data_IF_196965444774
#
_entry.id   IF_196965444774
#
_cell.length_a   1.000
_cell.length_b   1.000
_cell.length_c   1.000
_cell.angle_alpha   90.00
_cell.angle_beta   90.00
_cell.angle_gamma   90.00
#
_symmetry.space_group_name_H-M   'P 1'
#
loop_
_entity.id
_entity.type
_entity.pdbx_description
1 polymer ?
#
# COMPACT_ATOMS: atom_id res chain seq x y z
N UNK A 1 -12.43 -49.45 39.11
CA UNK A 1 -12.62 -49.03 37.20
C UNK A 1 -13.81 -48.69 37.04
N UNK A 2 -14.74 -47.53 36.88
CA UNK A 2 -14.27 -46.75 35.98
C UNK A 2 -14.69 -45.41 36.19
N UNK A 3 -13.64 -44.30 35.98
CA UNK A 3 -14.23 -43.04 36.13
C UNK A 3 -14.92 -42.82 34.75
N UNK A 4 -16.25 -42.13 34.45
CA UNK A 4 -16.21 -41.49 33.30
C UNK A 4 -15.92 -39.62 33.44
N UNK A 5 -15.33 -39.48 32.05
CA UNK A 5 -15.32 -38.55 31.86
C UNK A 5 -16.25 -37.66 30.84
N UNK A 6 -17.24 -37.06 31.64
CA UNK A 6 -18.65 -36.13 30.55
C UNK A 6 -17.73 -35.33 30.05
N UNK A 7 -17.61 -34.90 28.77
CA UNK A 7 -17.01 -33.65 27.80
C UNK A 7 -18.27 -33.31 27.56
N UNK A 8 -18.04 -31.73 28.16
CA UNK A 8 -19.24 -30.84 27.49
C UNK A 8 -18.76 -29.67 28.01
N UNK A 9 -18.34 -28.18 27.32
CA UNK A 9 -18.96 -27.32 27.85
C UNK A 9 -17.70 -26.19 27.04
N UNK A 10 -18.65 -25.99 25.39
CA UNK A 10 -19.21 -25.05 25.15
C UNK A 10 -18.17 -23.59 25.36
N UNK A 11 -16.87 -23.35 24.67
CA UNK A 11 -16.61 -21.84 24.88
C UNK A 11 -15.53 -21.91 24.11
N UNK A 12 -15.06 -22.18 22.83
CA UNK A 12 -13.81 -21.65 22.48
C UNK A 12 -14.29 -21.73 20.48
N UNK A 13 -15.38 -21.72 20.28
CA UNK A 13 -15.48 -21.15 18.98
C UNK A 13 -15.97 -20.58 17.62
N UNK A 14 -16.63 -19.48 19.03
CA UNK A 14 -15.95 -17.96 18.30
C UNK A 14 -15.27 -16.81 18.07
N UNK A 15 -14.58 -16.90 18.97
CA UNK A 15 -13.35 -16.10 18.83
C UNK A 15 -12.01 -16.39 17.49
N UNK A 16 -12.10 -17.69 17.44
CA UNK A 16 -11.51 -18.12 16.08
C UNK A 16 -11.62 -17.96 14.94
N UNK A 17 -13.19 -18.05 14.64
CA UNK A 17 -13.81 -17.59 13.84
C UNK A 17 -13.33 -15.92 13.34
N UNK A 18 -13.28 -15.10 14.11
CA UNK A 18 -12.72 -13.59 14.23
C UNK A 18 -11.76 -13.41 13.85
N UNK A 19 -10.48 -13.83 14.27
CA UNK A 19 -8.97 -13.80 13.95
C UNK A 19 -8.60 -14.43 12.52
N UNK A 20 -9.21 -15.64 12.52
CA UNK A 20 -8.99 -16.51 10.84
C UNK A 20 -9.72 -15.31 10.01
N UNK A 21 -10.72 -14.85 10.14
CA UNK A 21 -11.22 -14.33 9.37
C UNK A 21 -10.43 -12.91 8.77
N UNK A 22 -10.16 -12.04 10.02
CA UNK A 22 -8.52 -11.08 9.76
C UNK A 22 -7.89 -11.28 8.73
N UNK A 23 -7.18 -12.36 9.14
CA UNK A 23 -6.24 -13.14 8.40
C UNK A 23 -6.25 -13.34 7.04
N UNK A 24 -7.98 -14.05 6.89
CA UNK A 24 -8.27 -13.96 5.31
C UNK A 24 -8.65 -12.61 5.12
N UNK A 25 -8.39 -11.43 5.17
CA UNK A 25 -9.25 -10.56 4.83
C UNK A 25 -7.52 -9.53 4.50
N UNK A 26 -6.62 -9.96 5.47
CA UNK A 26 -5.34 -9.62 4.89
C UNK A 26 -4.19 -10.06 3.90
N UNK A 27 -4.67 -11.66 4.01
CA UNK A 27 -4.19 -12.40 2.82
C UNK A 27 -4.67 -12.03 1.08
N UNK A 28 -5.92 -11.21 1.02
CA UNK A 28 -6.58 -10.68 -0.02
C UNK A 28 -5.53 -10.27 -0.57
N UNK A 29 -4.21 -9.80 -0.32
CA UNK A 29 -2.98 -9.05 -0.83
C UNK A 29 -2.63 -9.49 -1.91
N UNK A 30 -2.94 -10.90 -2.11
CA UNK A 30 -2.46 -11.42 -3.96
C UNK A 30 -3.49 -11.25 -5.05
N UNK A 31 -5.02 -11.24 -4.53
CA UNK A 31 -6.02 -9.99 -5.54
C UNK A 31 -5.93 -8.91 -5.97
N UNK A 32 -5.07 -7.79 -5.53
CA UNK A 32 -5.13 -6.43 -5.57
C UNK A 32 -3.98 -6.26 -6.89
N UNK A 33 -3.75 -7.33 -7.81
CA UNK A 33 -2.65 -7.44 -9.32
C UNK A 33 -3.21 -7.42 -10.19
N UNK A 34 -4.97 -7.85 -9.85
CA UNK A 34 -6.03 -8.07 -11.17
C UNK A 34 -6.72 -6.47 -12.03
N UNK A 35 -5.95 -5.77 -11.11
CA UNK A 35 -6.52 -3.90 -11.21
C UNK A 35 -5.98 -3.59 -12.17
N UNK A 36 -6.38 -3.31 -13.61
CA UNK A 36 -5.31 -2.60 -14.69
C UNK A 36 -4.49 -3.37 -15.64
N UNK A 37 -4.44 -4.40 -15.65
CA UNK A 37 -3.64 -4.99 -17.11
C UNK A 37 -4.45 -4.92 -18.52
N UNK A 38 -6.21 -4.67 -18.47
CA UNK A 38 -6.29 -4.59 -19.64
C UNK A 38 -6.68 -3.12 -20.07
N UNK A 39 -6.25 -1.80 -18.81
CA UNK A 39 -6.52 -0.75 -19.25
C UNK A 39 -5.20 -0.03 -20.02
N UNK A 40 -4.26 -0.30 -20.20
CA UNK A 40 -3.16 -0.35 -20.75
C UNK A 40 -2.46 0.09 -22.06
N UNK A 41 -4.26 -0.32 -22.96
CA UNK A 41 -3.97 -0.20 -24.56
C UNK A 41 -4.66 0.76 -24.86
N UNK A 42 -5.15 1.89 -24.40
CA UNK A 42 -5.46 3.02 -24.54
C UNK A 42 -4.83 4.66 -23.84
N UNK A 43 -3.40 4.28 -22.85
CA UNK A 43 -3.63 5.41 -22.09
C UNK A 43 -2.04 5.55 -21.77
N UNK A 44 -1.34 4.85 -22.81
CA UNK A 44 0.25 5.55 -22.88
C UNK A 44 0.08 6.92 -23.43
N UNK A 45 -0.43 7.35 -23.96
CA UNK A 45 -0.64 8.96 -25.02
C UNK A 45 -0.80 10.29 -23.56
N UNK A 46 -1.08 9.87 -22.83
CA UNK A 46 -1.70 11.26 -21.89
C UNK A 46 -0.72 11.99 -20.85
N UNK A 47 0.24 10.82 -20.20
CA UNK A 47 0.27 12.17 -19.08
C UNK A 47 2.43 11.88 -19.36
N UNK A 48 2.67 11.91 -20.19
CA UNK A 48 4.50 11.79 -20.54
C UNK A 48 5.09 11.23 -19.66
N UNK A 49 5.85 11.77 -18.99
CA UNK A 49 7.49 11.45 -17.93
C UNK A 49 6.50 11.75 -16.39
N UNK A 50 5.61 12.62 -15.96
CA UNK A 50 5.14 13.20 -15.47
C UNK A 50 4.56 12.51 -14.03
N UNK A 51 3.96 10.94 -14.83
CA UNK A 51 3.08 10.21 -13.46
C UNK A 51 3.17 8.89 -13.68
N UNK A 52 2.57 8.48 -13.20
CA UNK A 52 2.60 6.88 -13.38
C UNK A 52 1.28 6.47 -14.23
N UNK A 53 2.01 5.20 -15.44
CA UNK A 53 1.21 5.05 -16.66
C UNK A 53 0.17 4.51 -16.49
N UNK A 54 -1.11 5.30 -17.09
CA UNK A 54 -2.06 4.36 -17.47
C UNK A 54 -2.88 3.75 -16.19
N UNK A 55 -2.39 4.89 -14.60
CA UNK A 55 -3.02 5.07 -13.28
C UNK A 55 -3.95 6.47 -12.60
N UNK A 56 -4.92 6.17 -12.86
CA UNK A 56 -5.80 7.41 -12.42
C UNK A 56 -5.92 7.46 -10.89
N UNK A 57 -5.91 8.42 -10.25
CA UNK A 57 -5.82 8.93 -8.91
C UNK A 57 -6.97 7.58 -8.54
N UNK A 58 -8.24 8.38 -9.03
CA UNK A 58 -9.20 7.85 -8.46
C UNK A 58 -9.52 6.29 -8.62
N UNK A 59 -8.60 5.75 -9.23
CA UNK A 59 -9.01 4.22 -9.00
C UNK A 59 -7.72 3.58 -7.80
N UNK A 60 -6.90 4.77 -7.42
CA UNK A 60 -6.43 4.15 -6.01
C UNK A 60 -6.79 4.61 -5.02
N UNK A 61 -8.09 5.78 -4.76
CA UNK A 61 -8.51 6.37 -4.21
C UNK A 61 -9.63 5.30 -3.89
N UNK A 62 -10.58 4.61 -5.10
CA UNK A 62 -11.89 3.60 -4.88
C UNK A 62 -11.08 2.47 -4.49
N UNK A 63 -9.92 2.06 -4.47
CA UNK A 63 -9.17 0.65 -3.87
C UNK A 63 -8.76 0.64 -2.30
N UNK A 64 -8.22 2.11 -1.95
CA UNK A 64 -8.03 2.34 -0.54
C UNK A 64 -9.16 2.27 0.20
N UNK A 65 -10.52 3.07 -0.31
CA UNK A 65 -11.59 3.54 0.47
C UNK A 65 -12.29 1.68 0.54
N UNK A 66 -12.39 0.92 -0.71
CA UNK A 66 -12.89 -0.34 -0.65
C UNK A 66 -12.00 -1.41 0.60
N UNK A 67 -10.78 -0.81 0.67
CA UNK A 67 -9.76 -1.22 2.16
C UNK A 67 -10.46 -0.84 3.42
N UNK A 68 -10.94 0.09 3.67
CA UNK A 68 -11.98 0.51 5.12
C UNK A 68 -11.03 1.99 4.99
N UNK A 69 -10.23 2.72 4.38
CA UNK A 69 -9.70 3.88 4.39
C UNK A 69 -10.54 5.40 4.31
N UNK A 70 -10.30 5.79 5.10
CA UNK A 70 -11.03 7.21 5.17
C UNK A 70 -10.58 8.23 3.68
N UNK A 71 -10.73 9.07 2.93
CA UNK A 71 -9.91 9.54 1.84
C UNK A 71 -11.05 10.98 1.91
N UNK A 72 -9.40 11.78 1.56
CA UNK A 72 -10.12 13.50 1.38
C UNK A 72 -9.32 13.69 0.56
N UNK A 73 -9.94 15.26 -0.54
CA UNK A 73 -9.72 15.81 -1.77
C UNK A 73 -9.03 17.34 -1.07
N UNK A 74 -7.92 17.67 -1.29
CA UNK A 74 -7.31 18.77 -0.49
C UNK A 74 -7.00 19.48 -2.09
N UNK A 75 -7.97 19.20 -3.11
CA UNK A 75 -7.07 19.51 -5.13
C UNK A 75 -5.70 19.04 -5.27
N UNK A 76 -4.66 19.45 -4.18
CA UNK A 76 -3.65 18.63 -4.87
C UNK A 76 -3.38 17.71 -4.93
N UNK A 77 -4.09 17.05 -3.55
CA UNK A 77 -3.59 15.56 -3.29
C UNK A 77 -5.01 15.07 -2.89
N UNK A 78 -5.00 13.88 -2.80
CA UNK A 78 -5.91 12.83 -1.75
C UNK A 78 -5.25 12.24 -1.14
N UNK A 79 -5.75 12.83 0.42
CA UNK A 79 -5.21 12.19 1.57
C UNK A 79 -6.00 10.96 1.89
N UNK A 80 -5.56 9.62 2.41
CA UNK A 80 -6.43 8.43 2.45
C UNK A 80 -5.31 7.96 3.50
N UNK A 81 -6.42 7.75 5.02
CA UNK A 81 -6.17 7.37 5.99
C UNK A 81 -7.27 6.19 6.66
N UNK A 82 -6.34 5.02 7.18
CA UNK A 82 -6.84 3.91 7.90
C UNK A 82 -6.00 3.31 9.43
N UNK A 83 -6.99 3.81 9.87
CA UNK A 83 -6.94 3.86 11.85
C UNK A 83 -7.16 2.59 12.17
N UNK A 84 -5.84 1.63 12.89
CA UNK A 84 -6.43 -0.14 13.16
C UNK A 84 -5.67 0.36 14.80
N UNK A 85 -6.63 0.38 15.55
CA UNK A 85 -6.15 0.36 17.25
C UNK A 85 -4.86 2.09 17.33
N UNK A 86 -3.85 1.71 17.50
CA UNK A 86 -2.69 2.89 17.50
C UNK A 86 -2.25 2.59 16.19
N UNK A 87 -2.11 2.06 15.33
CA UNK A 87 -1.27 2.22 14.07
C UNK A 87 -2.30 2.82 13.37
N UNK A 88 -1.44 3.80 12.31
CA UNK A 88 -2.25 4.44 11.09
C UNK A 88 -1.36 4.33 9.81
N UNK A 89 -2.22 3.51 8.76
CA UNK A 89 -1.74 3.76 7.77
C UNK A 89 -2.05 4.98 6.58
N UNK A 90 -1.37 5.52 6.06
CA UNK A 90 -1.91 6.75 5.77
C UNK A 90 -0.93 6.98 4.24
N UNK A 91 -1.63 7.40 2.85
CA UNK A 91 -1.38 7.82 1.82
C UNK A 91 -1.96 9.17 1.48
N UNK A 92 -1.10 9.72 0.69
CA UNK A 92 -1.30 10.98 0.42
C UNK A 92 -0.65 10.61 -1.32
N UNK A 93 -1.13 10.84 -2.14
CA UNK A 93 -1.49 10.43 -3.82
C UNK A 93 -1.32 12.35 -4.56
N UNK A 94 -0.20 12.56 -4.80
CA UNK A 94 0.03 13.87 -5.02
C UNK A 94 -0.40 14.02 -6.71
N UNK A 95 -1.15 15.20 -7.27
CA UNK A 95 -1.62 14.95 -8.56
C UNK A 95 -0.43 15.63 -9.31
N UNK A 96 -0.25 15.35 -10.61
CA UNK A 96 0.38 16.19 -11.61
C UNK A 96 -0.18 17.66 -12.07
N UNK A 97 0.81 18.27 -10.95
CA UNK A 97 0.52 19.81 -11.05
C UNK A 97 0.47 20.76 -12.51
N UNK A 98 1.15 20.21 -12.81
CA UNK A 98 2.02 21.08 -14.38
C UNK A 98 1.12 20.77 -15.76
N UNK A 99 0.34 19.50 -15.47
CA UNK A 99 -0.60 19.82 -16.80
C UNK A 99 -2.20 19.36 -16.46
N UNK A 100 -3.32 20.70 -16.78
CA UNK A 100 -4.41 20.64 -16.85
C UNK A 100 -5.46 19.35 -16.93
N UNK A 101 -4.47 18.58 -17.91
CA UNK A 101 -5.18 17.51 -18.63
C UNK A 101 -4.81 16.38 -17.69
N UNK A 102 -4.12 16.01 -16.80
CA UNK A 102 -3.51 14.80 -16.62
C UNK A 102 -3.58 15.33 -14.84
N UNK A 103 -4.44 16.52 -14.25
CA UNK A 103 -5.10 16.45 -12.91
C UNK A 103 -5.77 15.09 -12.13
N UNK A 104 -5.93 14.24 -13.22
CA UNK A 104 -6.81 13.04 -12.60
C UNK A 104 -5.86 12.06 -12.65
N UNK A 105 -4.29 12.14 -13.04
CA UNK A 105 -3.25 10.99 -12.31
C UNK A 105 -2.35 11.29 -11.28
N UNK A 106 -1.48 10.32 -11.06
CA UNK A 106 -0.23 10.84 -10.15
C UNK A 106 0.69 10.93 -10.62
N UNK A 107 1.60 11.84 -9.94
CA UNK A 107 2.78 11.94 -10.07
C UNK A 107 3.87 11.84 -9.24
N UNK A 108 3.53 11.57 -7.45
CA UNK A 108 4.06 11.51 -6.62
C UNK A 108 3.32 10.80 -5.72
N UNK A 109 3.39 10.00 -4.64
CA UNK A 109 2.88 9.39 -3.62
C UNK A 109 4.41 8.91 -2.63
N UNK A 110 3.43 8.98 -1.56
CA UNK A 110 3.80 9.19 -0.33
C UNK A 110 2.48 8.38 0.70
N UNK A 111 3.32 7.15 1.30
CA UNK A 111 2.57 5.90 1.85
C UNK A 111 3.31 6.04 3.25
N UNK A 112 3.03 6.13 4.77
CA UNK A 112 3.43 5.96 6.26
C UNK A 112 2.56 5.03 6.71
N UNK A 113 3.52 4.41 7.45
CA UNK A 113 2.45 3.67 8.26
C UNK A 113 3.74 4.59 10.23
N UNK A 114 2.10 4.85 11.04
CA UNK A 114 2.73 5.81 11.54
C UNK A 114 2.29 4.82 13.07
N UNK A 115 3.56 4.63 13.89
CA UNK A 115 3.57 3.59 15.45
C UNK A 115 3.12 2.64 15.05
N UNK A 116 4.36 2.03 14.39
CA UNK A 116 4.27 0.26 14.04
C UNK A 116 4.67 -0.05 15.15
N UNK A 117 3.61 -1.38 15.37
CA UNK A 117 4.24 -2.53 16.34
C UNK A 117 5.11 -3.28 15.94
N UNK A 118 5.93 -4.42 16.56
CA UNK A 118 6.41 -5.14 16.11
C UNK A 118 5.83 -6.37 15.27
N UNK A 119 4.36 -6.32 15.54
CA UNK A 119 3.06 -7.42 15.04
C UNK A 119 2.78 -6.68 13.41
N UNK A 120 3.05 -5.10 13.28
CA UNK A 120 2.52 -4.31 12.25
C UNK A 120 3.38 -3.89 11.43
N UNK A 121 4.44 -4.40 11.15
CA UNK A 121 6.05 -4.32 10.49
C UNK A 121 5.62 -4.84 9.41
N UNK A 122 4.74 -6.20 9.02
CA UNK A 122 4.48 -6.79 7.65
C UNK A 122 3.52 -6.70 7.35
N UNK A 123 2.87 -5.91 7.96
CA UNK A 123 1.27 -5.30 7.35
C UNK A 123 1.58 -3.96 6.76
N UNK A 124 2.90 -2.98 7.56
CA UNK A 124 3.61 -1.74 6.99
C UNK A 124 3.86 -2.42 5.45
N UNK A 125 5.13 -3.23 5.80
CA UNK A 125 5.47 -3.78 4.32
C UNK A 125 4.73 -3.99 3.16
N UNK A 126 3.69 -4.93 3.58
CA UNK A 126 2.78 -5.42 2.19
C UNK A 126 2.30 -3.70 1.89
N UNK A 127 1.88 -2.75 2.93
CA UNK A 127 1.39 -1.42 2.36
C UNK A 127 1.91 -1.03 1.57
N UNK A 128 3.31 -0.70 1.75
CA UNK A 128 4.15 -0.02 1.20
C UNK A 128 4.65 -0.56 -0.03
N UNK A 129 4.78 -2.11 -0.12
CA UNK A 129 4.76 -2.67 -1.12
C UNK A 129 4.03 -2.35 -2.41
N UNK A 130 2.33 -2.30 -1.76
CA UNK A 130 1.28 -2.23 -2.23
C UNK A 130 1.45 -1.07 -3.94
N UNK A 131 2.29 -0.27 -2.93
CA UNK A 131 2.14 1.34 -3.65
C UNK A 131 3.32 1.19 -4.45
N UNK A 132 4.55 0.61 -4.09
CA UNK A 132 5.88 0.53 -4.56
C UNK A 132 5.81 -0.54 -6.22
N UNK A 133 4.90 -1.12 -6.06
CA UNK A 133 4.80 -1.91 -7.40
C UNK A 133 3.68 -1.16 -8.21
N UNK A 134 2.62 -0.49 -8.15
CA UNK A 134 1.60 0.20 -9.19
C UNK A 134 2.47 1.32 -10.33
N UNK A 135 3.60 0.95 -10.51
CA UNK A 135 4.50 2.30 -11.77
C UNK A 135 4.90 0.74 -12.42
N UNK A 136 4.80 -0.14 -12.03
CA UNK A 136 5.44 -1.79 -12.71
C UNK A 136 4.53 -2.77 -12.24
N UNK A 137 3.52 -2.53 -12.00
CA UNK A 137 2.24 -3.71 -12.39
C UNK A 137 2.15 -4.65 -12.84
N UNK A 138 2.61 -4.05 -14.53
CA UNK A 138 2.59 -5.06 -15.76
C UNK A 138 4.02 -5.36 -15.91
N UNK A 139 5.20 -5.25 -15.19
CA UNK A 139 5.95 -5.72 -15.12
C UNK A 139 6.56 -6.97 -13.86
N UNK A 140 6.10 -7.78 -13.67
CA UNK A 140 6.63 -8.70 -12.53
C UNK A 140 7.92 -9.07 -12.20
N UNK A 141 8.51 -8.54 -12.93
CA UNK A 141 10.63 -8.94 -12.75
C UNK A 141 10.72 -7.91 -11.83
N UNK A 142 10.62 -6.64 -12.30
CA UNK A 142 10.99 -4.73 -11.69
C UNK A 142 9.83 -5.00 -10.77
N UNK A 143 8.73 -5.33 -10.47
CA UNK A 143 7.81 -5.34 -9.38
C UNK A 143 8.45 -6.23 -8.16
N UNK A 144 8.86 -7.56 -8.27
CA UNK A 144 9.89 -8.31 -7.44
C UNK A 144 10.76 -7.69 -7.03
N UNK A 145 11.69 -6.59 -7.83
CA UNK A 145 12.90 -6.13 -7.33
C UNK A 145 12.83 -4.51 -6.72
N UNK A 146 11.54 -4.14 -6.61
CA UNK A 146 11.46 -3.31 -5.63
C UNK A 146 10.90 -3.94 -4.50
N UNK A 147 10.07 -4.59 -4.58
CA UNK A 147 9.63 -5.14 -3.06
C UNK A 147 10.61 -6.30 -2.55
N UNK A 148 11.67 -6.69 -2.87
CA UNK A 148 13.22 -7.05 -2.52
C UNK A 148 13.61 -5.82 -1.57
N UNK A 149 14.09 -4.67 -2.29
CA UNK A 149 14.54 -3.50 -1.87
C UNK A 149 13.92 -3.45 -1.08
N UNK A 150 12.49 -2.66 -1.19
CA UNK A 150 11.75 -2.53 0.40
C UNK A 150 11.76 -3.68 1.86
N UNK A 151 11.75 -4.81 1.36
CA UNK A 151 12.03 -5.48 2.58
C UNK A 151 13.37 -5.96 3.47
N UNK A 152 14.47 -5.24 2.30
CA UNK A 152 16.03 -5.31 2.80
C UNK A 152 16.03 -3.96 3.53
N UNK A 153 15.24 -2.62 2.96
CA UNK A 153 15.61 -1.55 3.97
C UNK A 153 14.53 -1.13 4.75
N UNK A 154 12.94 -1.89 5.22
CA UNK A 154 12.94 -2.21 5.99
C UNK A 154 13.40 -3.08 7.57
N UNK A 155 14.34 -3.41 7.33
CA UNK A 155 15.31 -4.28 8.05
C UNK A 155 15.95 -3.35 8.53
N UNK A 156 16.99 -2.28 7.34
CA UNK A 156 17.74 -1.32 7.33
C UNK A 156 17.43 -0.05 8.13
N UNK A 157 18.11 0.56 7.64
CA UNK A 157 18.29 2.75 8.52
C UNK A 157 17.56 3.82 7.48
N UNK A 158 16.72 2.89 6.27
CA UNK A 158 16.63 3.53 5.32
C UNK A 158 17.24 3.94 4.30
N UNK A 159 16.71 3.69 3.25
CA UNK A 159 17.44 4.18 1.66
C UNK A 159 17.04 4.66 0.62
N UNK A 160 17.69 5.21 -0.56
CA UNK A 160 17.06 5.48 -1.72
C UNK A 160 17.37 4.44 -2.78
N UNK A 161 16.70 4.63 -3.66
CA UNK A 161 16.78 3.19 -4.68
C UNK A 161 16.06 3.93 -6.32
N UNK A 162 16.82 3.55 -7.54
CA UNK A 162 16.30 4.13 -8.37
C UNK A 162 15.87 2.64 -9.56
N UNK A 163 14.64 2.73 -10.14
CA UNK A 163 14.16 1.61 -10.66
C UNK A 163 13.16 2.10 -12.12
N UNK A 164 14.57 2.03 -12.76
CA UNK A 164 14.37 2.75 -14.48
C UNK A 164 13.92 3.94 -13.97
N UNK A 165 12.67 4.68 -14.66
CA UNK A 165 12.74 6.18 -14.14
C UNK A 165 11.90 6.68 -12.63
N UNK A 166 11.73 6.19 -11.87
CA UNK A 166 11.25 6.22 -10.20
C UNK A 166 12.20 6.01 -9.31
N UNK A 167 12.27 7.47 -8.63
CA UNK A 167 12.84 6.90 -7.61
C UNK A 167 12.11 7.11 -6.23
N UNK A 168 12.76 6.08 -5.35
CA UNK A 168 11.84 5.58 -4.60
C UNK A 168 13.21 6.04 -2.84
N UNK A 169 12.18 6.33 -1.72
CA UNK A 169 12.99 6.65 -0.39
C UNK A 169 12.07 5.85 0.40
N UNK A 170 13.13 5.36 1.75
CA UNK A 170 12.23 4.85 2.52
C UNK A 170 13.04 5.60 3.83
N UNK A 171 12.10 6.56 4.84
CA UNK A 171 12.59 7.01 5.94
C UNK A 171 11.65 6.38 7.05
N UNK A 172 12.60 6.61 8.60
CA UNK A 172 12.07 6.37 9.72
C UNK A 172 12.19 7.93 10.19
N UNK A 173 11.06 8.47 10.81
CA UNK A 173 10.98 9.90 11.03
C UNK A 173 11.18 9.30 12.83
N UNK A 174 12.21 9.64 13.22
CA UNK A 174 12.01 9.22 15.04
C UNK A 174 10.98 10.00 15.58
N UNK A 175 10.83 11.60 15.53
CA UNK A 175 9.97 12.06 16.30
C UNK A 175 8.60 11.62 16.19
N UNK A 176 7.98 11.20 15.14
CA UNK A 176 6.72 10.52 14.66
C UNK A 176 6.37 8.97 14.93
N UNK A 177 7.59 8.41 15.41
CA UNK A 177 7.60 6.42 15.36
C UNK A 177 7.31 5.99 13.97
N UNK A 178 7.04 7.03 12.56
CA UNK A 178 6.67 6.34 11.39
C UNK A 178 7.75 5.80 10.25
N UNK A 179 7.50 5.33 9.52
CA UNK A 179 7.76 4.68 8.27
C UNK A 179 7.66 4.96 7.05
N UNK A 180 8.32 5.62 6.43
CA UNK A 180 7.57 6.12 4.86
C UNK A 180 8.70 6.67 4.06
N UNK A 181 7.32 5.69 2.52
CA UNK A 181 7.83 5.29 1.52
C UNK A 181 7.32 7.01 0.48
N UNK A 182 8.42 7.26 0.11
CA UNK A 182 8.44 8.39 -1.04
C UNK A 182 8.15 7.63 -2.35
N UNK A 183 7.39 8.00 -3.18
CA UNK A 183 7.81 7.33 -4.79
C UNK A 183 7.60 8.41 -5.73
N UNK A 184 8.64 9.10 -6.31
CA UNK A 184 8.39 9.99 -7.41
C UNK A 184 9.15 9.44 -8.82
N UNK A 185 8.83 9.80 -10.08
CA UNK A 185 9.13 9.97 -11.13
C UNK A 185 10.16 11.05 -11.34
N UNK A 186 11.30 10.07 -12.02
CA UNK A 186 12.91 10.55 -12.38
C UNK A 186 12.76 11.51 -13.70
N UNK A 187 12.83 12.91 -13.66
CA UNK A 187 12.51 13.99 -15.07
C UNK A 187 11.61 13.13 -16.01
#
# INVERSE_FOLDING_TARGET
>A
MTVELTQSGRGSRRIVIGVIGLVLFLLAGAGGFAVASGYRAQDTKYCGHECVPGLKIGTVVEALQGRGHTCADNRQLWSCELKIGKVRFEADLFRVAKVTDFYEYIGKIEARIVDPGTTTAAAGLDYMSWFATLPHRDDPSTAKKVGGWLAEQLAGDGDVTYVLDWEYTLERKPGTRSVELTMKRRH
#
